data_IF_072932210644
#
_entry.id   IF_072932210644
#
_cell.length_a   1.000
_cell.length_b   1.000
_cell.length_c   1.000
_cell.angle_alpha   90.00
_cell.angle_beta   90.00
_cell.angle_gamma   90.00
#
_symmetry.space_group_name_H-M   'P 1'
#
loop_
_entity.id
_entity.type
_entity.pdbx_description
1 polymer ?
#
# COMPACT_ATOMS: atom_id res chain seq x y z
N UNK A 1 4.55 2.23 -6.33
CA UNK A 1 3.95 2.81 -7.80
C UNK A 1 3.17 3.96 -7.05
N UNK A 2 3.66 5.44 -6.72
CA UNK A 2 2.38 6.37 -7.02
C UNK A 2 1.34 5.98 -7.46
N UNK A 3 0.28 5.88 -6.77
CA UNK A 3 -1.19 5.96 -7.78
C UNK A 3 -1.25 7.36 -8.61
N UNK A 4 -1.20 6.87 -9.89
CA UNK A 4 -2.04 7.64 -10.92
C UNK A 4 -3.00 7.39 -10.54
N UNK A 5 -3.53 8.64 -9.31
CA UNK A 5 -5.51 8.41 -9.25
C UNK A 5 -5.47 8.98 -10.97
N UNK A 6 -6.18 8.20 -11.21
CA UNK A 6 -7.56 8.15 -12.53
C UNK A 6 -8.35 8.95 -12.18
N UNK A 7 -8.37 10.10 -11.20
CA UNK A 7 -9.37 11.08 -11.27
C UNK A 7 -10.10 11.49 -12.56
N UNK A 8 -10.51 10.18 -12.71
CA UNK A 8 -11.27 11.00 -13.91
C UNK A 8 -11.07 11.08 -15.16
N UNK A 9 -10.42 10.65 -16.47
CA UNK A 9 -10.26 10.91 -17.68
C UNK A 9 -8.93 11.62 -17.69
N UNK A 10 -7.83 11.94 -16.91
CA UNK A 10 -6.85 12.98 -17.06
C UNK A 10 -5.72 12.44 -16.11
N UNK A 11 -4.54 12.21 -16.67
CA UNK A 11 -3.19 11.83 -15.79
C UNK A 11 -2.79 12.93 -15.20
N UNK A 12 -2.69 12.69 -13.92
CA UNK A 12 -2.27 13.42 -12.43
C UNK A 12 -0.81 13.26 -12.41
N UNK A 13 -0.14 14.63 -11.95
CA UNK A 13 1.21 14.19 -11.46
C UNK A 13 1.12 14.41 -10.22
N UNK A 14 1.58 13.74 -9.19
CA UNK A 14 1.61 13.61 -7.67
C UNK A 14 2.06 14.39 -6.93
N UNK A 15 1.99 15.47 -6.31
CA UNK A 15 2.42 16.10 -5.65
C UNK A 15 2.74 15.41 -4.21
N UNK A 16 3.78 16.56 -3.47
CA UNK A 16 3.81 16.43 -2.10
C UNK A 16 2.92 15.52 -1.46
N UNK A 17 1.95 16.04 -1.06
CA UNK A 17 0.85 15.30 -0.14
C UNK A 17 0.64 13.94 -0.97
N UNK A 18 0.43 13.23 -2.10
CA UNK A 18 0.46 12.00 -2.70
C UNK A 18 1.42 11.06 -2.12
N UNK A 19 2.94 11.94 -2.07
CA UNK A 19 3.91 11.07 -1.68
C UNK A 19 3.89 11.01 -0.53
N UNK A 20 3.50 11.98 0.52
CA UNK A 20 3.52 12.01 2.30
C UNK A 20 2.70 10.73 2.26
N UNK A 21 0.88 10.74 1.43
CA UNK A 21 0.05 9.64 1.99
C UNK A 21 0.34 8.11 1.38
N UNK A 22 1.27 8.33 0.71
CA UNK A 22 1.61 6.84 0.07
C UNK A 22 2.96 6.13 1.00
N UNK A 23 3.70 7.17 1.68
CA UNK A 23 4.94 7.04 2.87
C UNK A 23 4.08 6.68 3.90
N UNK A 24 2.82 7.19 4.29
CA UNK A 24 2.42 6.99 5.60
C UNK A 24 1.44 5.72 5.56
N UNK A 25 0.99 5.64 4.07
CA UNK A 25 0.08 3.90 3.94
C UNK A 25 1.11 2.69 4.20
N UNK A 26 2.54 2.99 3.43
CA UNK A 26 3.44 1.81 3.48
C UNK A 26 4.12 1.59 5.40
N UNK A 27 3.96 2.99 6.09
CA UNK A 27 4.51 2.57 7.48
C UNK A 27 3.42 2.46 8.37
N UNK A 28 2.10 2.71 8.11
CA UNK A 28 1.08 2.21 8.55
C UNK A 28 0.53 0.36 8.81
N UNK A 29 0.39 0.24 10.03
CA UNK A 29 0.24 -1.31 10.36
C UNK A 29 -1.76 -1.29 10.29
N UNK A 30 -1.99 -0.19 10.39
CA UNK A 30 -3.92 0.09 10.63
C UNK A 30 -4.69 -0.20 9.23
N UNK A 31 -5.43 -1.31 9.15
CA UNK A 31 -6.05 -1.57 8.18
C UNK A 31 -5.36 -2.43 7.49
N UNK A 32 -4.25 -3.52 7.85
CA UNK A 32 -3.48 -4.39 7.35
C UNK A 32 -3.15 -5.50 8.12
N UNK A 33 -3.61 -6.85 7.28
CA UNK A 33 -3.42 -7.91 8.11
C UNK A 33 -1.65 -8.64 7.48
N UNK A 34 -1.11 -8.85 8.49
CA UNK A 34 0.17 -9.66 8.12
C UNK A 34 0.30 -10.91 7.83
N UNK A 35 0.67 -11.19 7.05
CA UNK A 35 0.16 -12.92 6.67
C UNK A 35 1.44 -13.65 5.80
N UNK A 36 2.45 -12.99 6.02
CA UNK A 36 3.75 -13.74 5.92
C UNK A 36 4.48 -12.63 6.83
N UNK A 37 5.72 -13.55 8.07
CA UNK A 37 6.91 -12.65 8.35
C UNK A 37 8.31 -14.06 8.69
N UNK A 38 9.18 -13.62 7.58
CA UNK A 38 10.35 -14.73 7.09
C UNK A 38 11.58 -14.07 6.86
N UNK A 39 12.86 -14.51 7.02
CA UNK A 39 13.80 -14.21 6.92
C UNK A 39 13.66 -13.06 6.01
N UNK A 40 13.38 -11.68 7.49
CA UNK A 40 13.34 -10.24 7.19
C UNK A 40 12.48 -9.86 6.22
N UNK A 41 11.57 -10.51 5.86
CA UNK A 41 10.64 -10.36 4.90
C UNK A 41 9.12 -10.62 5.32
N UNK A 42 8.45 -9.66 5.11
CA UNK A 42 6.84 -9.51 5.78
C UNK A 42 5.90 -9.11 4.57
N UNK A 43 5.14 -9.86 4.30
CA UNK A 43 4.00 -9.52 3.87
C UNK A 43 2.54 -9.17 4.54
N UNK A 44 1.82 -7.96 3.79
CA UNK A 44 0.61 -7.85 4.58
C UNK A 44 -0.31 -7.31 3.24
N UNK A 45 -1.29 -7.54 3.69
CA UNK A 45 -2.84 -7.69 2.84
C UNK A 45 -3.79 -7.18 3.72
N UNK A 46 -4.31 -5.67 2.35
CA UNK A 46 -5.07 -5.06 2.84
C UNK A 46 -6.64 -5.59 3.60
N UNK A 47 -7.06 -5.34 5.00
CA UNK A 47 -8.08 -6.02 5.25
C UNK A 47 -9.35 -5.22 4.45
N UNK A 48 -9.41 -6.25 3.18
CA UNK A 48 -10.95 -6.04 2.72
C UNK A 48 -12.21 -5.96 3.58
N UNK A 49 -13.19 -5.04 2.97
CA UNK A 49 -14.75 -5.21 3.03
C UNK A 49 -15.17 -6.24 1.75
N UNK A 50 -16.32 -7.67 2.55
CA UNK A 50 -16.84 -8.34 1.69
C UNK A 50 -16.90 -8.29 0.54
N UNK A 51 -16.97 -6.96 -0.64
CA UNK A 51 -17.45 -6.53 -1.64
C UNK A 51 -15.82 -6.59 -2.87
N UNK A 52 -15.10 -6.40 -2.01
CA UNK A 52 -13.80 -5.87 -3.37
C UNK A 52 -13.11 -7.14 -3.46
N UNK A 53 -12.60 -7.46 -5.17
CA UNK A 53 -12.13 -8.29 -5.73
C UNK A 53 -10.46 -7.84 -5.85
N UNK A 54 -9.80 -6.95 -5.48
CA UNK A 54 -9.04 -6.51 -5.41
C UNK A 54 -8.19 -6.44 -4.22
N UNK A 55 -7.48 -6.91 -4.24
CA UNK A 55 -6.03 -6.84 -2.75
C UNK A 55 -5.28 -6.05 -3.45
N UNK A 56 -5.24 -5.19 -1.91
CA UNK A 56 -4.11 -4.37 -1.83
C UNK A 56 -2.55 -5.01 -1.12
N UNK A 57 -1.54 -5.08 -1.49
CA UNK A 57 -0.25 -6.02 -1.12
C UNK A 57 0.62 -5.26 -1.07
N UNK A 58 1.17 -4.96 0.86
CA UNK A 58 2.15 -4.60 1.31
C UNK A 58 3.35 -5.66 1.57
N UNK A 59 4.51 -5.06 0.80
CA UNK A 59 5.88 -6.17 1.55
C UNK A 59 6.92 -5.06 2.14
N UNK A 60 7.67 -5.27 2.99
CA UNK A 60 8.41 -4.46 4.06
C UNK A 60 9.83 -5.34 3.80
N UNK A 61 11.02 -5.51 3.30
CA UNK A 61 12.35 -6.10 3.62
C UNK A 61 13.06 -5.28 4.33
N UNK A 62 13.80 -6.07 5.28
CA UNK A 62 14.76 -5.65 6.07
C UNK A 62 16.09 -6.26 5.79
N UNK A 63 17.06 -5.63 5.30
CA UNK A 63 18.37 -5.93 4.69
C UNK A 63 19.22 -5.74 6.01
N UNK A 64 19.81 -6.78 6.91
CA UNK A 64 20.84 -6.22 7.71
C UNK A 64 22.02 -5.73 7.36
#
# INVERSE_FOLDING_TARGET
>A
ILSLKMAGDAVLIPDDRAFSNFKNECNSEDGWNLTYNKSGISVWIQILEEEKSLHKIKVSFYFL
#
